data_IF_141815943135
#
_entry.id   IF_141815943135
#
_cell.length_a   1.000
_cell.length_b   1.000
_cell.length_c   1.000
_cell.angle_alpha   90.00
_cell.angle_beta   90.00
_cell.angle_gamma   90.00
#
_symmetry.space_group_name_H-M   'P 1'
#
loop_
_entity.id
_entity.type
_entity.pdbx_description
1 polymer ?
#
# COMPACT_ATOMS: atom_id res chain seq x y z
N UNK A 1 23.57 -12.88 12.61
CA UNK A 1 23.15 -11.43 12.22
C UNK A 1 22.75 -10.61 10.77
N UNK A 2 23.01 -11.77 10.17
CA UNK A 2 22.65 -11.84 8.27
C UNK A 2 21.01 -11.57 8.27
N UNK A 3 19.91 -12.19 9.01
CA UNK A 3 19.31 -12.40 8.52
C UNK A 3 18.15 -11.38 8.57
N UNK A 4 18.52 -10.36 10.00
CA UNK A 4 17.65 -9.48 9.99
C UNK A 4 18.14 -8.23 8.99
N UNK A 5 18.48 -7.99 8.09
CA UNK A 5 19.25 -7.14 7.28
C UNK A 5 18.58 -7.71 5.71
N UNK A 6 18.54 -9.15 5.72
CA UNK A 6 17.50 -9.57 4.35
C UNK A 6 16.21 -8.89 4.69
N UNK A 7 15.42 -9.12 5.36
CA UNK A 7 14.23 -8.79 5.85
C UNK A 7 13.67 -7.48 6.32
N UNK A 8 14.29 -6.95 6.33
CA UNK A 8 14.74 -4.77 6.43
C UNK A 8 14.54 -4.55 4.86
N UNK A 9 15.55 -5.27 4.29
CA UNK A 9 15.72 -4.74 2.51
C UNK A 9 14.62 -5.36 2.14
N UNK A 10 13.94 -6.56 2.39
CA UNK A 10 12.87 -6.65 1.67
C UNK A 10 11.69 -5.72 1.76
N UNK A 11 11.22 -6.07 2.93
CA UNK A 11 10.25 -4.74 3.27
C UNK A 11 10.35 -3.88 2.76
N UNK A 12 11.36 -2.74 2.54
CA UNK A 12 11.56 -1.68 1.95
C UNK A 12 11.62 -1.95 0.64
N UNK A 13 12.12 -3.09 -0.28
CA UNK A 13 11.45 -3.36 -2.00
C UNK A 13 10.09 -3.43 -1.59
N UNK A 14 9.57 -4.33 -1.06
CA UNK A 14 8.07 -4.25 -1.31
C UNK A 14 7.11 -3.06 -0.86
N UNK A 15 7.47 -1.70 -0.21
CA UNK A 15 6.87 -0.82 0.27
C UNK A 15 7.17 -0.22 -1.35
N UNK A 16 8.28 -0.02 -1.69
CA UNK A 16 8.51 0.18 -2.70
C UNK A 16 7.78 0.00 -4.16
N UNK A 17 7.43 -1.01 -4.16
CA UNK A 17 6.70 -1.80 -5.44
C UNK A 17 5.33 -1.21 -4.73
N UNK A 18 4.84 -1.24 -3.55
CA UNK A 18 3.05 -0.66 -4.02
C UNK A 18 3.30 0.52 -3.95
N UNK A 19 4.36 1.47 -3.32
CA UNK A 19 4.76 2.91 -3.90
C UNK A 19 4.41 3.33 -5.50
N UNK A 20 5.24 2.43 -6.14
CA UNK A 20 5.21 1.88 -7.76
C UNK A 20 3.67 1.85 -8.50
N UNK A 21 3.16 1.02 -7.60
CA UNK A 21 1.09 0.43 -8.16
C UNK A 21 0.51 1.56 -7.82
N UNK A 22 0.83 2.24 -6.63
CA UNK A 22 -0.41 3.79 -6.65
C UNK A 22 0.00 4.55 -7.84
N UNK A 23 1.21 4.71 -8.72
CA UNK A 23 1.68 5.57 -9.87
C UNK A 23 0.74 4.87 -10.38
N UNK A 24 1.22 3.60 -10.75
CA UNK A 24 0.33 3.19 -12.04
C UNK A 24 -1.39 2.76 -11.68
N UNK A 25 -1.63 2.85 -10.51
CA UNK A 25 -3.13 2.80 -11.05
C UNK A 25 -3.71 4.24 -10.97
N UNK A 26 -2.63 5.91 -10.27
CA UNK A 26 -2.92 7.09 -10.75
C UNK A 26 -3.12 6.96 -12.44
N UNK A 27 -2.43 5.87 -12.96
CA UNK A 27 -2.13 6.60 -14.50
C UNK A 27 -3.43 5.45 -15.05
N UNK A 28 -4.15 5.21 -14.49
CA UNK A 28 -4.97 3.75 -14.62
C UNK A 28 -4.12 2.89 -15.68
N UNK A 29 -3.18 2.73 -14.85
CA UNK A 29 -1.68 1.00 -15.74
C UNK A 29 -2.61 0.52 -15.34
N UNK A 30 -2.88 -0.25 -13.67
CA UNK A 30 -3.11 -1.40 -13.38
C UNK A 30 -4.59 -1.03 -12.35
N UNK A 31 -5.23 -1.86 -12.00
CA UNK A 31 -6.59 -1.92 -11.71
C UNK A 31 -6.23 -1.62 -9.69
N UNK A 32 -7.47 -1.43 -8.81
CA UNK A 32 -7.75 -1.42 -7.77
C UNK A 32 -7.38 -2.92 -7.11
N UNK A 33 -7.85 -4.25 -8.02
CA UNK A 33 -8.30 -5.04 -7.38
C UNK A 33 -6.31 -5.96 -7.66
N UNK A 34 -5.76 -5.74 -8.52
CA UNK A 34 -4.45 -5.58 -8.75
C UNK A 34 -3.35 -5.29 -7.51
N UNK A 35 -3.45 -3.87 -7.46
CA UNK A 35 -2.99 -3.26 -6.18
C UNK A 35 -3.32 -3.65 -5.23
N UNK A 36 -4.32 -4.56 -5.27
CA UNK A 36 -4.60 -5.42 -3.59
C UNK A 36 -4.12 -6.59 -3.53
N UNK A 37 -3.97 -7.49 -4.77
CA UNK A 37 -3.15 -8.43 -4.65
C UNK A 37 -1.68 -8.43 -4.10
N UNK A 38 -0.82 -6.82 -5.15
CA UNK A 38 0.56 -6.85 -4.67
C UNK A 38 0.34 -6.39 -2.75
N UNK A 39 -0.08 -5.77 -2.28
CA UNK A 39 -0.44 -5.26 -1.23
C UNK A 39 -0.46 -6.95 0.27
N UNK A 40 -1.28 -7.82 -0.50
CA UNK A 40 -1.85 -9.09 0.34
C UNK A 40 -0.26 -9.92 0.19
N UNK A 41 0.22 -9.85 -1.28
CA UNK A 41 1.77 -10.39 -1.77
C UNK A 41 2.91 -9.86 -0.71
N UNK A 42 2.89 -8.81 -0.22
CA UNK A 42 4.11 -8.04 0.58
C UNK A 42 3.95 -8.43 2.06
N UNK A 43 4.17 -9.88 1.88
CA UNK A 43 3.91 -10.30 3.51
C UNK A 43 5.27 -10.06 4.53
N UNK A 44 6.45 -9.77 4.33
CA UNK A 44 7.42 -9.13 4.67
C UNK A 44 7.22 -7.85 5.33
N UNK A 45 6.73 -7.24 4.44
CA UNK A 45 6.24 -5.88 5.19
C UNK A 45 5.73 -6.03 6.09
N UNK A 46 4.21 -6.59 5.60
CA UNK A 46 3.35 -6.32 6.65
C UNK A 46 3.36 -7.28 7.68
N UNK A 47 4.50 -8.27 8.11
CA UNK A 47 5.26 -8.84 9.51
C UNK A 47 6.18 -7.74 10.11
N UNK A 48 6.96 -7.08 9.19
CA UNK A 48 7.59 -5.74 9.56
C UNK A 48 7.15 -4.62 10.04
N UNK A 49 5.95 -4.41 10.07
CA UNK A 49 5.03 -3.41 10.43
C UNK A 49 4.06 -3.72 11.46
N UNK A 50 3.70 -3.07 12.29
CA UNK A 50 2.66 -3.10 13.61
C UNK A 50 1.18 -4.02 12.94
N UNK A 51 0.47 -4.44 13.21
CA UNK A 51 -0.57 -5.11 12.46
C UNK A 51 -1.58 -4.00 12.26
N UNK A 52 -1.76 -3.04 13.23
CA UNK A 52 -2.86 -1.60 12.59
C UNK A 52 -2.50 -1.58 10.80
N UNK A 53 -1.17 -1.39 10.79
CA UNK A 53 -1.01 -0.64 9.19
C UNK A 53 -1.32 -1.70 8.44
N UNK A 54 -1.59 -2.89 8.73
CA UNK A 54 -2.28 -3.86 7.34
C UNK A 54 -3.70 -3.72 7.47
N UNK A 55 -4.00 -4.00 8.83
CA UNK A 55 -5.67 -3.20 8.70
C UNK A 55 -6.20 -1.90 7.90
N UNK A 56 -4.97 -1.25 8.31
CA UNK A 56 -5.81 0.54 7.23
C UNK A 56 -5.56 -0.47 5.87
N UNK A 57 -4.37 -0.31 5.60
CA UNK A 57 -3.77 -0.84 4.41
C UNK A 57 -5.22 -1.49 3.35
N UNK A 58 -5.61 -2.59 3.93
CA UNK A 58 -7.14 -3.32 3.20
C UNK A 58 -7.93 -2.61 3.23
N UNK A 59 -8.01 -2.02 4.49
CA UNK A 59 -9.83 -0.83 4.54
C UNK A 59 -9.31 0.46 3.43
N UNK A 60 -8.23 0.61 3.32
CA UNK A 60 -8.21 1.96 2.05
C UNK A 60 -8.26 0.96 0.37
N UNK A 61 -7.95 -0.19 0.76
CA UNK A 61 -7.53 -1.00 -1.10
C UNK A 61 -9.36 -1.32 -0.58
N UNK A 62 -10.44 -2.00 -0.19
CA UNK A 62 -11.34 -2.03 -0.38
C UNK A 62 -12.53 -1.21 -0.66
N UNK A 63 -12.15 -0.02 -0.05
CA UNK A 63 -13.01 1.22 -0.47
C UNK A 63 -12.45 1.56 -2.00
N UNK A 64 -11.15 1.66 -2.45
CA UNK A 64 -10.35 1.86 -3.56
C UNK A 64 -11.31 0.65 -4.69
N UNK A 65 -11.39 -0.13 -4.58
CA UNK A 65 -11.61 -1.34 -4.84
C UNK A 65 -13.75 -0.80 -5.52
N UNK A 66 -14.16 -1.02 -4.68
CA UNK A 66 -15.56 -0.16 -4.14
C UNK A 66 -16.01 0.85 -5.24
N UNK A 67 -15.22 1.93 -4.90
CA UNK A 67 -15.15 3.34 -6.04
C UNK A 67 -15.21 3.01 -7.32
N UNK A 68 -14.05 1.93 -7.30
CA UNK A 68 -13.95 1.85 -8.91
C UNK A 68 -15.15 1.40 -9.85
N UNK A 69 -16.21 0.49 -9.08
CA UNK A 69 -16.85 -0.19 -9.12
C UNK A 69 -18.19 0.79 -9.65
N UNK A 70 -18.12 2.17 -9.36
CA UNK A 70 -18.93 3.08 -9.50
C UNK A 70 -18.32 4.46 -9.81
N UNK A 71 -19.36 4.48 -11.17
CA UNK A 71 -18.87 5.27 -12.42
C UNK A 71 -19.17 6.82 -12.57
N UNK A 72 -19.62 7.00 -11.23
CA UNK A 72 -20.32 8.34 -11.32
C UNK A 72 -19.50 9.41 -11.29
N UNK A 73 -18.88 11.09 -11.81
CA UNK A 73 -18.01 11.81 -11.28
C UNK A 73 -17.82 11.79 -10.01
N UNK A 74 -19.12 11.74 -8.79
CA UNK A 74 -18.41 11.90 -7.67
C UNK A 74 -17.17 10.84 -7.14
N UNK A 75 -16.92 9.62 -8.00
CA UNK A 75 -16.32 8.26 -7.62
C UNK A 75 -14.91 8.96 -8.21
N UNK A 76 -14.24 9.41 -9.09
CA UNK A 76 -13.16 10.18 -9.51
C UNK A 76 -12.49 10.98 -8.45
N UNK A 77 -13.13 12.06 -7.56
CA UNK A 77 -12.48 12.79 -6.71
C UNK A 77 -12.08 12.02 -5.45
N UNK A 78 -13.64 10.89 -4.93
CA UNK A 78 -13.06 9.95 -3.85
C UNK A 78 -12.01 8.76 -4.12
N UNK A 79 -11.81 8.56 -5.13
CA UNK A 79 -10.37 7.55 -5.80
C UNK A 79 -9.18 8.30 -5.72
N UNK A 80 -9.33 9.78 -6.23
CA UNK A 80 -7.99 10.48 -6.01
C UNK A 80 -7.66 10.83 -4.42
N UNK A 81 -8.90 10.82 -3.60
CA UNK A 81 -8.52 11.38 -2.05
C UNK A 81 -8.03 9.59 -1.05
N UNK A 82 -8.52 8.60 -1.97
CA UNK A 82 -8.02 7.42 -1.22
C UNK A 82 -6.31 6.81 -1.45
N UNK A 83 -5.97 7.53 -2.74
CA UNK A 83 -4.94 7.47 -3.32
C UNK A 83 -3.85 8.09 -3.06
N UNK A 84 -4.35 9.44 -2.37
CA UNK A 84 -3.52 10.33 -1.28
C UNK A 84 -3.20 9.77 0.21
N UNK A 85 -4.28 8.79 0.27
CA UNK A 85 -4.41 8.41 1.63
C UNK A 85 -3.73 6.71 2.06
N UNK A 86 -3.49 6.21 0.77
CA UNK A 86 -2.27 5.14 0.18
C UNK A 86 -1.29 5.73 0.38
N UNK A 87 -1.01 6.96 -0.06
CA UNK A 87 0.54 7.50 -0.41
C UNK A 87 1.22 7.71 1.46
N UNK A 88 0.17 9.17 1.93
CA UNK A 88 0.65 9.25 3.32
C UNK A 88 0.55 7.81 4.08
N UNK A 89 -0.33 6.63 4.13
CA UNK A 89 0.26 5.47 4.38
C UNK A 89 1.71 4.70 4.56
N UNK A 90 2.18 4.49 3.12
CA UNK A 90 3.45 4.42 2.80
C UNK A 90 4.30 5.31 3.71
N UNK A 91 4.49 6.43 3.11
CA UNK A 91 5.00 7.63 4.01
C UNK A 91 5.20 7.43 5.69
N UNK A 92 4.47 6.68 6.12
CA UNK A 92 4.12 6.60 8.02
C UNK A 92 4.72 4.46 7.75
N UNK A 93 4.27 4.12 6.88
CA UNK A 93 5.10 2.73 7.15
C UNK A 93 6.51 2.58 6.75
N UNK A 94 6.85 3.68 5.42
CA UNK A 94 8.41 3.78 5.89
C UNK A 94 9.06 4.51 7.01
N UNK A 95 8.63 5.46 7.64
CA UNK A 95 9.22 6.01 8.70
C UNK A 95 9.17 5.06 9.48
N UNK A 96 8.30 4.29 9.92
CA UNK A 96 7.52 3.13 11.11
C UNK A 96 9.34 2.08 10.95
N UNK A 97 9.47 1.64 9.66
CA UNK A 97 10.06 0.49 9.20
C UNK A 97 11.51 1.38 9.50
N UNK A 98 12.35 2.58 9.15
CA UNK A 98 13.14 3.24 9.97
C UNK A 98 13.64 3.15 11.47
N UNK A 99 12.36 3.69 11.96
CA UNK A 99 12.12 3.81 13.25
C UNK A 99 12.56 2.30 13.91
N UNK A 100 11.82 1.70 13.81
CA UNK A 100 11.54 0.02 14.49
C UNK A 100 11.98 -0.70 13.40
N UNK A 101 13.41 -1.24 13.33
CA UNK A 101 14.13 -2.39 12.47
C UNK A 101 13.68 -3.22 12.64
N UNK A 102 13.13 -3.33 13.95
CA UNK A 102 12.88 -5.12 14.59
C UNK A 102 14.21 -5.56 14.98
#
# INVERSE_FOLDING_TARGET
>A
MSHNTTALQESARQLQQLRGGFEQLAHSQISASALGQQARAATTLLQALPPRYGEVLLNLLDRLESSALFTEESCSFSQKDLLDNLRMWADKAQAQLAANPG
#
